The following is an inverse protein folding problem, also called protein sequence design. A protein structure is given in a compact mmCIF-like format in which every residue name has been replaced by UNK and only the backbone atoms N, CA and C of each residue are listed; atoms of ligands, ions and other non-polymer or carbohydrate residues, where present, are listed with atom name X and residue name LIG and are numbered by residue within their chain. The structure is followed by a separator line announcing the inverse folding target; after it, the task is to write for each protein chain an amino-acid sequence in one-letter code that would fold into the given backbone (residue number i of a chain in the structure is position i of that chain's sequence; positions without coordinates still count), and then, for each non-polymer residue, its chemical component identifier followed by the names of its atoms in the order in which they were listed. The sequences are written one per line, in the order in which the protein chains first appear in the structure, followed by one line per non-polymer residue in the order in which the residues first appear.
data_IF_597089018028
#
_entry.id   IF_597089018028
#
_cell.length_a   1.000
_cell.length_b   1.000
_cell.length_c   1.000
_cell.angle_alpha   90.00
_cell.angle_beta   90.00
_cell.angle_gamma   90.00
#
_symmetry.space_group_name_H-M   'P 1'
#
loop_
_entity.id
_entity.type
_entity.pdbx_description
1 polymer ?
#
# COMPACT_ATOMS: atom_id res chain seq x y z
N UNK A 1 -5.23 -25.37 -12.30
CA UNK A 1 -5.49 -24.11 -11.74
C UNK A 1 -4.18 -24.00 -11.01
N UNK A 2 -3.43 -22.55 -11.26
CA UNK A 2 -2.33 -21.88 -10.72
C UNK A 2 -2.35 -20.50 -9.83
N UNK A 3 -1.21 -20.39 -9.14
CA UNK A 3 -1.63 -19.03 -8.57
C UNK A 3 0.14 -18.43 -8.57
N UNK A 4 -0.14 -16.81 -9.11
CA UNK A 4 1.14 -16.23 -9.18
C UNK A 4 0.88 -15.38 -8.36
N UNK A 5 1.67 -14.42 -7.83
CA UNK A 5 1.76 -13.44 -7.12
C UNK A 5 0.14 -12.64 -6.50
N UNK A 6 -0.34 -13.78 -6.12
CA UNK A 6 -2.08 -13.99 -5.68
C UNK A 6 -2.89 -13.45 -6.52
N UNK A 7 -2.27 -13.36 -7.86
CA UNK A 7 -3.28 -13.88 -8.97
C UNK A 7 -3.59 -15.41 -9.16
N UNK A 8 -4.80 -16.13 -9.38
CA UNK A 8 -5.64 -17.35 -9.76
C UNK A 8 -5.75 -17.69 -11.13
N UNK A 9 -5.14 -18.21 -11.71
CA UNK A 9 -5.56 -18.55 -13.23
C UNK A 9 -6.13 -20.13 -13.42
N UNK A 10 -6.89 -20.45 -13.74
CA UNK A 10 -8.04 -21.41 -14.23
C UNK A 10 -8.32 -22.17 -15.60
N UNK A 11 -7.79 -23.13 -16.15
CA UNK A 11 -8.04 -23.79 -17.13
C UNK A 11 -10.15 -23.77 -17.00
N UNK A 12 -10.31 -23.31 -18.69
CA UNK A 12 -11.18 -23.28 -18.59
C UNK A 12 -11.64 -23.96 -20.19
N UNK A 13 -12.77 -24.44 -20.55
CA UNK A 13 -13.35 -24.90 -21.55
C UNK A 13 -13.00 -23.72 -23.33
N UNK A 14 -13.32 -22.47 -22.26
CA UNK A 14 -12.84 -21.53 -23.99
C UNK A 14 -11.80 -21.22 -23.39
N UNK A 15 -11.01 -21.53 -23.09
CA UNK A 15 -9.56 -20.79 -22.94
C UNK A 15 -8.95 -20.52 -21.40
N UNK A 16 -8.43 -19.51 -21.13
CA UNK A 16 -7.49 -19.17 -19.42
C UNK A 16 -7.97 -18.39 -18.93
N UNK A 17 -9.22 -18.52 -17.72
CA UNK A 17 -9.08 -17.47 -16.95
C UNK A 17 -8.46 -17.13 -15.85
N UNK A 18 -8.64 -15.90 -15.37
CA UNK A 18 -7.79 -15.40 -14.30
C UNK A 18 -8.76 -14.31 -13.30
N UNK A 19 -8.78 -14.08 -12.25
CA UNK A 19 -8.89 -13.40 -10.98
C UNK A 19 -7.54 -12.91 -10.43
N UNK A 20 -7.26 -11.84 -9.74
CA UNK A 20 -6.28 -11.19 -9.16
C UNK A 20 -6.64 -10.33 -7.90
N UNK A 21 -8.18 -10.14 -7.51
CA UNK A 21 -8.97 -9.21 -6.96
C UNK A 21 -9.45 -10.06 -5.95
N UNK A 22 -9.06 -11.37 -5.03
CA UNK A 22 -9.49 -12.05 -4.02
C UNK A 22 -10.79 -12.90 -4.88
N UNK A 23 -11.09 -13.29 -5.86
CA UNK A 23 -11.91 -14.15 -6.79
C UNK A 23 -13.71 -12.99 -6.86
N UNK A 24 -13.13 -12.01 -7.27
CA UNK A 24 -14.29 -10.96 -7.25
C UNK A 24 -14.68 -10.65 -8.34
N UNK A 25 -13.42 -10.69 -9.27
CA UNK A 25 -13.71 -10.41 -10.50
C UNK A 25 -13.18 -11.21 -11.45
N UNK A 26 -13.55 -11.77 -13.01
CA UNK A 26 -12.90 -12.63 -13.41
C UNK A 26 -12.90 -12.34 -14.87
N UNK A 27 -11.62 -12.53 -15.58
CA UNK A 27 -11.16 -12.41 -16.71
C UNK A 27 -10.85 -13.33 -17.86
N UNK A 28 -11.06 -13.45 -18.75
CA UNK A 28 -10.72 -14.14 -19.76
C UNK A 28 -9.28 -13.84 -20.57
N UNK A 29 -8.30 -14.78 -20.58
CA UNK A 29 -7.17 -14.47 -20.94
C UNK A 29 -6.81 -15.41 -22.07
N UNK A 30 -7.81 -15.65 -23.02
CA UNK A 30 -7.76 -16.46 -23.92
C UNK A 30 -7.58 -15.76 -25.83
N UNK A 31 -6.97 -14.72 -25.70
CA UNK A 31 -6.22 -13.92 -26.94
C UNK A 31 -5.37 -14.51 -26.84
N UNK A 32 -5.07 -14.80 -28.92
CA UNK A 32 -3.66 -15.50 -29.22
C UNK A 32 -3.62 -17.10 -28.83
N UNK A 33 -4.71 -17.62 -28.20
CA UNK A 33 -4.77 -18.91 -28.33
C UNK A 33 -5.91 -19.86 -29.78
N UNK A 34 -4.87 -20.79 -30.21
CA UNK A 34 -5.47 -21.55 -31.56
C UNK A 34 -6.70 -21.98 -31.76
N UNK A 35 -7.62 -20.93 -31.75
CA UNK A 35 -9.26 -21.26 -31.81
C UNK A 35 -9.51 -21.75 -30.50
N UNK A 36 -11.24 -21.86 -30.44
CA UNK A 36 -12.03 -22.04 -29.14
C UNK A 36 -11.30 -23.36 -28.87
N UNK A 37 -10.54 -23.25 -28.02
CA UNK A 37 -9.96 -25.05 -27.62
C UNK A 37 -9.76 -24.76 -25.93
N UNK A 38 -10.44 -25.64 -25.55
CA UNK A 38 -10.45 -26.29 -24.07
C UNK A 38 -8.86 -26.21 -23.73
N UNK A 39 -8.95 -25.72 -22.32
CA UNK A 39 -7.70 -25.88 -21.87
C UNK A 39 -7.82 -26.86 -21.08
N UNK A 40 -6.98 -27.84 -21.17
CA UNK A 40 -6.91 -29.22 -20.28
C UNK A 40 -5.72 -28.69 -18.67
N UNK A 41 -4.61 -28.17 -18.55
CA UNK A 41 -4.10 -27.72 -17.47
C UNK A 41 -2.96 -26.56 -18.16
N UNK A 42 -2.13 -25.88 -16.62
CA UNK A 42 -1.76 -24.68 -16.53
C UNK A 42 -0.54 -24.54 -15.66
N UNK A 43 0.29 -23.88 -15.92
CA UNK A 43 1.14 -24.03 -14.69
C UNK A 43 1.78 -22.54 -15.22
N UNK A 44 2.45 -21.70 -14.34
CA UNK A 44 3.36 -20.53 -14.03
C UNK A 44 5.04 -20.82 -13.75
N UNK A 45 5.44 -20.79 -14.37
CA UNK A 45 7.46 -20.74 -14.24
C UNK A 45 7.27 -19.79 -14.94
N UNK A 46 8.34 -19.08 -13.80
CA UNK A 46 8.65 -17.39 -13.55
C UNK A 46 7.57 -16.60 -13.86
N UNK A 47 7.72 -15.96 -15.14
CA UNK A 47 7.10 -15.21 -16.02
C UNK A 47 6.11 -15.01 -17.03
N UNK A 48 5.70 -16.50 -17.19
CA UNK A 48 5.50 -17.23 -17.76
C UNK A 48 4.26 -18.13 -18.11
N UNK A 49 3.27 -17.92 -17.84
CA UNK A 49 1.70 -18.76 -17.82
C UNK A 49 1.92 -20.18 -19.41
N UNK A 50 2.13 -21.01 -18.90
CA UNK A 50 2.02 -22.38 -19.88
C UNK A 50 0.88 -22.83 -19.91
N UNK A 51 0.01 -23.11 -20.88
CA UNK A 51 -1.03 -23.74 -20.91
C UNK A 51 -1.16 -24.94 -21.82
N UNK A 52 -2.08 -26.15 -21.62
CA UNK A 52 -1.73 -27.16 -21.98
C UNK A 52 -3.40 -27.66 -22.73
N UNK A 53 -3.22 -28.03 -24.11
CA UNK A 53 -4.59 -27.81 -24.68
C UNK A 53 -5.30 -28.92 -25.14
N UNK A 54 -6.09 -29.22 -24.61
CA UNK A 54 -6.73 -30.24 -24.99
C UNK A 54 -6.93 -31.17 -26.60
N UNK A 55 -6.74 -30.42 -27.38
CA UNK A 55 -6.92 -30.97 -28.63
C UNK A 55 -4.73 -30.97 -29.03
N UNK A 56 -4.17 -31.33 -28.13
CA UNK A 56 -2.50 -31.05 -28.30
C UNK A 56 -2.17 -29.89 -28.70
N UNK A 57 -0.63 -30.04 -27.89
CA UNK A 57 -0.02 -28.97 -27.91
C UNK A 57 0.45 -27.72 -26.49
N UNK A 58 1.24 -27.14 -26.45
CA UNK A 58 1.43 -26.27 -25.58
C UNK A 58 1.64 -24.67 -25.98
N UNK A 59 0.46 -23.86 -25.19
CA UNK A 59 1.08 -22.49 -25.38
C UNK A 59 1.68 -21.45 -24.28
N UNK A 60 2.14 -20.79 -24.55
CA UNK A 60 2.99 -19.84 -23.31
C UNK A 60 2.65 -18.88 -23.87
N UNK A 61 2.59 -18.34 -22.58
CA UNK A 61 2.23 -16.47 -22.72
C UNK A 61 3.00 -15.82 -21.23
N UNK A 62 3.33 -14.57 -22.06
CA UNK A 62 3.88 -13.97 -20.63
C UNK A 62 2.76 -13.36 -19.75
N UNK A 63 3.13 -13.24 -18.15
CA UNK A 63 2.01 -12.89 -17.72
C UNK A 63 1.64 -11.36 -17.64
N UNK A 64 2.58 -10.20 -18.52
CA UNK A 64 2.13 -8.95 -18.44
C UNK A 64 1.17 -8.83 -19.71
N UNK A 65 1.13 -9.62 -20.47
CA UNK A 65 -0.24 -9.82 -21.47
C UNK A 65 -1.59 -10.16 -20.65
N UNK A 66 -1.68 -10.38 -19.38
CA UNK A 66 -2.42 -10.27 -18.50
C UNK A 66 -2.96 -9.32 -17.97
N UNK A 67 -4.05 -8.44 -17.95
CA UNK A 67 -4.54 -7.12 -17.15
C UNK A 67 -4.84 -7.47 -15.39
N UNK A 68 -3.85 -7.80 -15.11
CA UNK A 68 -3.55 -8.50 -13.52
C UNK A 68 -3.66 -7.12 -13.23
N UNK A 69 -5.10 -7.34 -12.12
CA UNK A 69 -5.57 -6.21 -10.84
C UNK A 69 -4.28 -6.70 -9.91
N UNK A 70 -3.49 -6.02 -9.49
CA UNK A 70 -3.07 -6.74 -7.74
C UNK A 70 -3.82 -5.73 -7.04
N UNK A 71 -4.72 -5.74 -6.33
CA UNK A 71 -5.44 -5.30 -5.27
C UNK A 71 -4.88 -4.16 -4.22
N UNK A 72 -3.85 -4.95 -3.44
CA UNK A 72 -3.11 -4.51 -2.67
C UNK A 72 -2.30 -3.68 -3.06
N UNK A 73 -1.78 -2.73 -4.43
CA UNK A 73 -0.79 -2.28 -4.86
C UNK A 73 -0.37 -0.69 -4.63
N UNK A 74 -1.19 -0.06 -3.72
CA UNK A 74 -0.59 1.02 -3.15
C UNK A 74 -0.24 1.15 -1.84
N UNK A 75 1.52 1.19 -1.99
CA UNK A 75 1.96 1.54 -0.53
C UNK A 75 2.57 2.76 -0.10
N UNK A 76 3.39 3.22 0.59
CA UNK A 76 3.51 4.10 1.62
C UNK A 76 5.45 3.89 1.15
N UNK A 77 5.85 4.76 0.42
CA UNK A 77 7.26 4.50 0.41
C UNK A 77 8.07 5.81 1.02
N UNK A 78 7.44 6.55 2.08
CA UNK A 78 8.45 7.22 2.82
C UNK A 78 7.16 8.07 3.44
N UNK A 79 7.72 8.45 4.87
CA UNK A 79 6.88 9.44 5.47
C UNK A 79 8.27 10.29 6.38
N UNK A 80 7.94 11.60 5.78
CA UNK A 80 8.81 12.63 6.47
C UNK A 80 8.41 13.57 7.28
N UNK A 81 9.26 14.21 7.84
CA UNK A 81 8.44 15.54 9.32
C UNK A 81 7.80 14.88 10.14
N UNK A 82 7.76 13.59 10.84
CA UNK A 82 9.87 13.34 11.19
C UNK A 82 10.05 12.22 10.07
N UNK A 83 11.55 12.38 10.33
CA UNK A 83 12.24 11.41 9.26
C UNK A 83 12.60 10.36 10.31
N UNK A 84 12.21 10.33 11.45
CA UNK A 84 12.51 9.38 12.48
C UNK A 84 11.32 9.06 13.41
N UNK A 85 11.43 7.32 13.77
CA UNK A 85 9.96 6.95 15.32
C UNK A 85 9.88 7.87 16.26
N UNK A 86 10.73 8.44 16.68
CA UNK A 86 10.76 8.94 17.90
C UNK A 86 11.12 10.95 17.45
N UNK A 87 10.17 11.56 17.84
CA UNK A 87 10.44 13.05 17.66
C UNK A 87 10.84 13.52 19.34
N UNK A 88 12.40 13.89 20.18
CA UNK A 88 12.30 14.63 21.10
C UNK A 88 12.50 15.97 20.67
N UNK A 89 10.86 16.92 21.30
CA UNK A 89 11.39 17.98 21.76
C UNK A 89 11.65 19.00 23.15
N UNK A 90 12.46 19.85 22.89
CA UNK A 90 12.91 20.41 24.51
C UNK A 90 12.59 21.60 23.99
N UNK A 91 11.96 22.50 25.43
CA UNK A 91 12.14 24.43 24.97
C UNK A 91 11.27 24.24 24.30
N UNK A 92 10.15 24.32 24.18
CA UNK A 92 8.80 24.80 23.37
C UNK A 92 7.85 26.27 23.68
N UNK A 93 8.44 26.91 24.05
CA UNK A 93 7.95 27.97 24.90
C UNK A 93 7.13 28.63 23.79
N UNK A 94 7.29 28.82 22.84
CA UNK A 94 5.82 29.59 21.77
C UNK A 94 5.16 28.12 20.44
N UNK A 95 5.49 27.09 21.42
CA UNK A 95 4.83 25.68 20.54
C UNK A 95 5.64 25.40 19.48
N UNK A 96 5.68 24.08 18.58
CA UNK A 96 6.39 23.27 17.99
C UNK A 96 5.30 22.97 16.87
N UNK A 97 5.51 23.28 15.96
CA UNK A 97 4.51 23.31 14.70
C UNK A 97 5.01 21.68 14.27
N UNK A 98 4.84 20.55 14.09
CA UNK A 98 4.95 19.31 13.10
C UNK A 98 4.41 19.13 12.10
N UNK A 99 4.32 19.28 10.88
CA UNK A 99 3.72 19.19 9.50
C UNK A 99 4.03 17.46 9.14
N UNK A 100 3.39 16.69 9.26
CA UNK A 100 3.43 15.48 8.43
C UNK A 100 3.53 15.44 7.02
N UNK A 101 4.53 14.85 6.33
CA UNK A 101 4.13 14.40 4.90
C UNK A 101 4.35 12.87 4.93
N UNK A 102 3.71 12.45 3.78
CA UNK A 102 3.84 10.61 3.15
C UNK A 102 3.61 10.91 1.86
N UNK A 103 4.64 10.46 1.26
CA UNK A 103 4.74 9.70 -0.54
C UNK A 103 4.08 8.39 -0.36
N UNK A 104 2.75 8.41 -0.79
CA UNK A 104 2.19 7.20 -1.39
C UNK A 104 2.37 6.75 -3.11
N UNK A 105 2.27 5.89 -3.14
CA UNK A 105 2.97 4.75 -4.34
C UNK A 105 1.66 4.24 -4.86
N UNK A 106 1.92 4.39 -6.41
CA UNK A 106 1.26 2.74 -6.53
C UNK A 106 2.47 1.95 -7.16
N UNK A 107 2.15 0.92 -7.01
CA UNK A 107 3.33 -0.18 -7.20
C UNK A 107 2.66 -0.99 -8.98
N UNK A 108 1.83 -0.66 -9.25
CA UNK A 108 1.06 -1.55 -10.69
C UNK A 108 0.48 -0.77 -11.56
N UNK A 109 0.13 -1.18 -12.53
CA UNK A 109 -0.73 -0.40 -14.09
C UNK A 109 -2.34 -0.70 -13.80
N UNK A 110 -2.75 -0.69 -12.18
CA UNK A 110 -4.04 -0.05 -12.24
C UNK A 110 -4.43 1.25 -11.79
N UNK A 111 -5.65 1.87 -12.53
CA UNK A 111 -5.56 3.11 -11.95
C UNK A 111 -6.82 3.11 -10.50
N UNK A 112 -6.22 3.86 -9.45
CA UNK A 112 -7.37 3.77 -8.25
C UNK A 112 -7.83 5.44 -8.48
N UNK A 113 -8.75 4.97 -9.34
CA UNK A 113 -10.03 6.31 -9.61
C UNK A 113 -11.03 6.74 -8.36
N UNK A 114 -11.13 5.49 -7.36
CA UNK A 114 -11.72 5.60 -6.69
C UNK A 114 -11.29 6.43 -5.12
N UNK A 115 -11.36 7.53 -4.41
CA UNK A 115 -10.68 7.80 -3.77
C UNK A 115 -10.42 6.66 -2.47
N UNK A 116 -9.23 6.55 -1.78
CA UNK A 116 -8.71 5.81 -0.86
C UNK A 116 -8.65 6.72 0.48
N UNK A 117 -8.63 6.01 1.41
CA UNK A 117 -7.98 7.08 2.52
C UNK A 117 -6.31 6.88 2.78
N UNK A 118 -5.77 7.97 3.59
CA UNK A 118 -4.37 7.71 3.80
C UNK A 118 -4.29 8.69 4.94
N UNK A 119 -4.20 7.77 6.52
CA UNK A 119 -4.32 8.17 7.83
C UNK A 119 -2.91 8.45 8.21
N UNK A 120 -3.21 9.60 8.43
CA UNK A 120 -1.29 9.92 9.39
C UNK A 120 -1.73 9.93 11.22
N UNK A 121 -1.06 9.02 11.92
CA UNK A 121 -1.57 9.03 13.57
C UNK A 121 -0.11 9.84 14.21
N UNK A 122 -0.14 10.45 15.02
CA UNK A 122 0.99 10.71 15.90
C UNK A 122 1.08 10.48 17.30
N UNK A 123 1.59 9.22 18.24
CA UNK A 123 1.49 9.10 19.43
C UNK A 123 2.65 9.78 20.40
N UNK A 124 1.94 9.34 21.63
CA UNK A 124 2.75 9.54 22.32
C UNK A 124 2.46 8.30 23.47
N UNK A 125 3.48 7.78 23.46
CA UNK A 125 3.34 6.21 24.18
C UNK A 125 2.23 5.11 23.25
N UNK A 126 0.99 4.87 23.74
CA UNK A 126 0.05 4.57 23.17
C UNK A 126 -1.06 4.76 22.73
N UNK A 127 -0.74 6.09 23.05
CA UNK A 127 -2.44 7.35 22.85
C UNK A 127 -2.01 8.23 21.60
N UNK A 128 -3.28 8.44 20.98
CA UNK A 128 -2.84 9.24 19.58
C UNK A 128 -3.10 10.45 19.90
N UNK A 129 -1.98 11.53 19.74
CA UNK A 129 -2.36 12.89 20.12
C UNK A 129 -2.65 13.71 18.95
N UNK A 130 -2.24 13.22 17.15
CA UNK A 130 -3.24 13.67 16.42
C UNK A 130 -3.63 13.01 15.34
N UNK A 131 -4.31 13.23 14.77
CA UNK A 131 -5.11 11.89 13.76
C UNK A 131 -5.41 12.79 12.83
N UNK A 132 -5.07 12.28 11.59
CA UNK A 132 -5.31 13.36 10.25
C UNK A 132 -5.83 12.36 9.23
N UNK A 133 -6.60 12.64 8.42
CA UNK A 133 -7.21 11.62 7.48
C UNK A 133 -7.42 12.44 6.03
N UNK A 134 -6.40 11.83 5.12
CA UNK A 134 -6.72 12.92 3.82
C UNK A 134 -7.14 11.62 2.57
N UNK A 135 -8.06 12.21 1.76
CA UNK A 135 -8.42 11.06 0.68
C UNK A 135 -7.49 11.39 -0.96
N UNK A 136 -6.95 10.31 -1.34
CA UNK A 136 -6.00 10.38 -2.70
C UNK A 136 -6.85 9.57 -3.40
N UNK A 137 -6.49 9.82 -5.13
CA UNK A 137 -6.99 8.75 -6.15
C UNK A 137 -5.32 8.85 -6.61
N UNK A 138 -5.26 8.33 -7.32
CA UNK A 138 -3.46 7.75 -7.72
C UNK A 138 -3.41 7.00 -9.20
N UNK A 139 -3.10 7.39 -10.12
CA UNK A 139 -3.02 6.58 -11.76
C UNK A 139 -1.89 5.49 -11.54
N UNK A 140 -1.97 4.57 -12.15
CA UNK A 140 -0.79 3.69 -12.75
C UNK A 140 0.58 3.88 -12.36
N UNK A 141 1.15 3.01 -11.68
CA UNK A 141 2.50 3.72 -11.40
C UNK A 141 3.17 4.93 -10.94
N UNK A 142 1.73 5.87 -10.31
CA UNK A 142 2.12 6.94 -9.55
C UNK A 142 2.58 7.03 -8.57
N UNK A 143 2.97 8.22 -7.95
CA UNK A 143 3.42 8.90 -6.88
C UNK A 143 2.76 10.02 -6.64
N UNK A 144 2.15 10.23 -5.24
CA UNK A 144 1.85 11.33 -4.47
C UNK A 144 2.66 11.78 -3.31
N UNK A 145 2.60 13.16 -2.92
CA UNK A 145 3.38 13.79 -1.62
C UNK A 145 2.27 14.31 -1.16
N UNK A 146 1.64 13.38 0.11
CA UNK A 146 0.40 13.81 0.72
C UNK A 146 1.09 14.98 2.09
N UNK A 147 0.90 16.34 2.04
CA UNK A 147 1.09 16.64 3.27
C UNK A 147 -0.22 16.87 3.98
N UNK A 148 -0.21 16.65 5.16
CA UNK A 148 -1.49 17.04 6.59
C UNK A 148 -0.94 17.82 7.37
N UNK A 149 -2.59 18.27 7.77
CA UNK A 149 -2.80 19.13 8.71
C UNK A 149 -1.94 19.44 9.79
N UNK A 150 -1.12 20.88 10.47
CA UNK A 150 -0.20 20.73 11.49
C UNK A 150 -0.80 20.33 12.37
N UNK A 151 0.44 19.89 13.25
CA UNK A 151 0.42 19.34 14.52
C UNK A 151 1.02 20.41 15.79
N UNK A 152 0.18 21.02 16.24
CA UNK A 152 0.72 22.11 17.05
C UNK A 152 1.02 21.81 18.29
N UNK A 153 2.24 21.26 18.63
CA UNK A 153 2.47 20.99 19.66
C UNK A 153 2.35 22.62 20.99
N UNK A 154 1.52 22.15 22.49
CA UNK A 154 1.73 23.34 23.36
C UNK A 154 2.34 23.36 24.59
N UNK A 155 2.75 23.92 25.03
CA UNK A 155 3.81 23.87 26.13
C UNK A 155 2.82 23.45 27.50
N UNK A 156 1.54 23.75 27.55
CA UNK A 156 0.77 23.53 28.42
C UNK A 156 -0.31 21.75 28.43
N UNK A 157 0.24 20.97 27.65
CA UNK A 157 -0.38 19.46 27.20
C UNK A 157 -0.23 18.78 28.94
N UNK A 158 1.07 19.14 28.96
CA UNK A 158 1.97 17.89 29.78
C UNK A 158 2.01 18.81 31.05
N UNK A 159 1.43 18.00 32.49
CA UNK A 159 1.36 18.38 33.80
C UNK A 159 2.93 18.18 34.43
N UNK A 160 4.52 18.39 34.22
CA UNK A 160 5.61 18.59 35.09
C UNK A 160 5.19 20.21 35.80
N UNK A 161 4.62 20.15 36.81
CA UNK A 161 5.41 21.21 37.92
C UNK A 161 6.76 21.02 38.23
N UNK A 162 7.35 21.78 37.78
CA UNK A 162 8.54 23.03 38.20
C UNK A 162 9.37 23.70 36.79
N UNK A 163 8.75 24.65 37.06
CA UNK A 163 9.39 25.94 36.73
C UNK A 163 10.48 26.15 35.25
N UNK A 164 9.40 27.18 34.31
CA UNK A 164 10.02 27.67 33.00
C UNK A 164 11.09 26.42 31.95
N UNK A 165 10.76 25.02 31.74
CA UNK A 165 10.87 24.24 30.76
C UNK A 165 9.48 23.58 30.89
N UNK A 166 9.29 23.41 29.81
CA UNK A 166 8.28 22.29 29.27
C UNK A 166 8.80 21.51 28.15
N UNK A 167 8.84 19.96 29.15
CA UNK A 167 9.41 19.15 28.16
C UNK A 167 8.31 18.15 27.60
N UNK A 168 8.09 18.13 26.38
CA UNK A 168 7.02 17.25 25.95
C UNK A 168 7.93 15.90 25.40
N UNK A 169 7.90 15.03 27.13
CA UNK A 169 8.81 13.81 26.78
C UNK A 169 7.81 12.44 25.80
N UNK A 170 8.43 12.28 24.79
CA UNK A 170 8.27 11.26 24.40
C UNK A 170 7.02 11.24 23.14
N UNK A 171 6.87 11.49 21.84
CA UNK A 171 6.39 11.46 20.42
C UNK A 171 7.02 9.72 19.94
N UNK A 172 6.58 8.81 20.46
CA UNK A 172 7.28 7.37 20.03
C UNK A 172 6.67 6.89 19.24
N UNK A 173 6.14 7.38 17.90
CA UNK A 173 5.76 7.11 16.70
C UNK A 173 5.08 7.77 16.03
N UNK A 174 5.36 7.99 14.56
CA UNK A 174 4.34 8.18 13.37
C UNK A 174 3.92 7.36 12.88
N UNK A 175 2.30 6.89 12.57
CA UNK A 175 1.90 6.28 11.56
C UNK A 175 1.06 6.45 10.63
N UNK A 176 1.48 5.85 9.16
CA UNK A 176 0.73 6.26 8.25
C UNK A 176 0.17 4.82 7.71
N UNK A 177 -1.40 4.98 7.52
CA UNK A 177 -2.18 3.96 7.16
C UNK A 177 -2.78 3.80 6.31
N UNK A 178 -2.81 3.03 5.14
CA UNK A 178 -3.87 3.04 4.59
C UNK A 178 -4.74 1.65 4.56
N UNK A 179 -5.89 1.91 4.86
CA UNK A 179 -6.81 0.82 4.95
C UNK A 179 -6.88 -0.85 4.42
N UNK A 180 -6.46 -0.13 2.92
CA UNK A 180 -6.76 -0.97 2.30
C UNK A 180 -5.49 -1.78 2.10
N UNK A 181 -3.97 -1.57 2.60
CA UNK A 181 -2.83 -1.92 2.27
C UNK A 181 -2.31 -2.57 3.42
N UNK A 182 -1.53 -3.29 3.71
CA UNK A 182 -0.72 -3.26 5.04
C UNK A 182 -0.16 -2.18 5.46
N UNK A 183 -0.32 -2.16 6.72
CA UNK A 183 0.00 -1.11 7.58
C UNK A 183 1.66 -1.19 7.54
N UNK A 184 1.94 0.04 7.12
CA UNK A 184 3.87 -0.01 7.56
C UNK A 184 3.52 1.01 8.88
N UNK A 185 4.20 -0.11 10.16
CA UNK A 185 4.64 0.66 10.99
C UNK A 185 6.04 1.24 10.83
N UNK A 186 6.64 2.06 10.63
CA UNK A 186 7.77 2.36 10.93
C UNK A 186 8.84 1.97 11.99
N UNK A 187 9.35 1.05 12.04
CA UNK A 187 10.12 0.80 13.51
C UNK A 187 11.67 0.68 13.05
N UNK A 188 12.64 1.51 13.81
CA UNK A 188 13.89 1.34 13.43
C UNK A 188 14.56 0.54 14.93
N UNK A 189 15.11 -0.24 14.42
CA UNK A 189 16.03 -1.45 15.37
C UNK A 189 16.64 -0.16 16.08
N UNK A 190 17.37 0.32 17.62
CA UNK A 190 18.50 0.54 17.64
C UNK A 190 19.70 -0.47 17.84
N UNK A 191 20.70 -0.31 16.82
CA UNK A 191 21.94 -1.27 17.42
C UNK A 191 22.54 -0.27 18.50
#
# INVERSE_FOLDING_TARGET
MTVYQGTLFVACDSGICYSSDNFQTWHIASDGLPGAKRVDDISVIGDTVYAQLHAGGIVKRNISEFNIVIPDDIGVYNASSPRSDSIYITNCDNGVSIIPKAIIGNLSGNNHSNPFEVRCEIRLDNIVVYSDTLQDTIGAYGSHTLTFSPYVVSPYTFDDALSNRYYVKNLTSLRVIIPMATTLVIRTLRL
#
